data_IF_560569580336
#
_entry.id   IF_560569580336
#
_cell.length_a   1.000
_cell.length_b   1.000
_cell.length_c   1.000
_cell.angle_alpha   90.00
_cell.angle_beta   90.00
_cell.angle_gamma   90.00
#
_symmetry.space_group_name_H-M   'P 1'
#
loop_
_entity.id
_entity.type
_entity.pdbx_description
1 polymer ?
#
# COMPACT_ATOMS: atom_id res chain seq x y z
N UNK A 1 -3.49 -2.43 8.61
CA UNK A 1 -2.49 -2.11 8.00
C UNK A 1 -1.57 -1.12 8.79
N UNK A 2 -0.55 -0.92 8.21
CA UNK A 2 0.95 0.03 8.97
C UNK A 2 -0.35 1.48 8.70
N UNK A 3 -0.08 2.46 9.54
CA UNK A 3 -0.09 3.84 8.96
C UNK A 3 0.88 4.84 8.56
N UNK A 4 2.16 4.19 8.73
CA UNK A 4 3.04 4.91 8.40
C UNK A 4 3.53 5.02 7.09
N UNK A 5 3.93 6.35 6.29
CA UNK A 5 4.02 6.45 4.80
C UNK A 5 2.90 6.05 4.10
N UNK A 6 1.52 6.27 5.11
CA UNK A 6 0.22 5.60 3.88
C UNK A 6 -0.17 7.07 3.37
N UNK A 7 -0.90 6.62 2.24
CA UNK A 7 -0.74 7.72 1.18
C UNK A 7 -2.18 8.50 1.82
N UNK A 8 -2.43 9.97 1.73
CA UNK A 8 -3.28 10.66 2.46
C UNK A 8 -4.90 10.51 1.88
N UNK A 9 -4.62 10.02 0.43
CA UNK A 9 -6.11 9.68 -0.04
C UNK A 9 -6.68 8.59 0.61
N UNK A 10 -5.78 8.00 0.96
CA UNK A 10 -6.31 6.28 1.87
C UNK A 10 -6.63 6.46 2.91
N UNK A 11 -6.48 7.88 3.32
CA UNK A 11 -6.48 8.24 4.72
C UNK A 11 -7.88 8.81 4.96
N UNK A 12 -8.02 9.54 3.98
CA UNK A 12 -9.37 9.75 3.69
C UNK A 12 -10.37 9.09 3.37
N UNK A 13 -9.79 8.38 2.33
CA UNK A 13 -10.82 7.31 1.88
C UNK A 13 -11.61 6.17 3.34
N UNK A 14 -10.44 5.87 4.05
CA UNK A 14 -11.09 5.36 5.71
C UNK A 14 -11.84 5.93 6.41
N UNK A 15 -11.57 7.25 6.60
CA UNK A 15 -11.83 8.08 7.40
C UNK A 15 -13.55 8.37 6.91
N UNK A 16 -13.78 8.36 5.50
CA UNK A 16 -14.92 8.67 5.05
C UNK A 16 -16.28 7.10 4.95
N UNK A 17 -15.76 6.39 5.16
CA UNK A 17 -16.09 5.32 5.15
C UNK A 17 -16.43 4.21 4.20
N UNK A 18 -14.93 4.29 3.56
CA UNK A 18 -14.84 3.66 2.30
C UNK A 18 -15.78 3.85 1.07
N UNK A 19 -16.39 4.87 0.72
CA UNK A 19 -17.69 4.44 -0.55
C UNK A 19 -16.40 3.99 -1.87
N UNK A 20 -16.72 2.88 -1.83
CA UNK A 20 -16.74 2.07 -3.27
C UNK A 20 -16.73 2.61 -4.67
N UNK A 21 -18.36 3.37 -4.46
CA UNK A 21 -18.87 3.78 -5.68
C UNK A 21 -17.90 5.37 -6.05
N UNK A 22 -16.94 5.93 -5.05
CA UNK A 22 -16.30 6.95 -4.96
C UNK A 22 -14.90 6.77 -4.92
N UNK A 23 -14.37 6.94 -6.07
CA UNK A 23 -12.56 6.57 -6.04
C UNK A 23 -12.11 8.36 -5.80
N UNK A 24 -11.10 8.43 -4.67
CA UNK A 24 -10.56 9.82 -4.34
C UNK A 24 -10.00 10.06 -5.56
N UNK A 25 -9.38 11.45 -5.33
CA UNK A 25 -9.26 12.71 -6.38
C UNK A 25 -7.85 12.35 -6.39
N UNK A 26 -6.78 12.07 -7.19
CA UNK A 26 -5.03 11.80 -7.13
C UNK A 26 -4.85 13.01 -8.23
N UNK A 27 -4.51 13.98 -7.94
CA UNK A 27 -4.41 15.23 -8.25
C UNK A 27 -2.95 14.79 -9.15
N UNK A 28 -2.03 14.58 -8.27
CA UNK A 28 -0.34 13.74 -8.87
C UNK A 28 -0.02 12.49 -9.01
N UNK A 29 -0.44 11.85 -9.84
CA UNK A 29 -0.49 10.40 -9.83
C UNK A 29 1.06 10.62 -9.87
N UNK A 30 2.26 10.61 -10.24
CA UNK A 30 3.79 10.25 -10.14
C UNK A 30 4.11 10.69 -7.99
N UNK A 31 3.37 11.62 -7.78
CA UNK A 31 4.11 11.69 -6.40
C UNK A 31 2.97 10.66 -5.57
N UNK A 32 1.94 10.48 -5.65
CA UNK A 32 0.87 9.58 -5.12
C UNK A 32 1.93 7.91 -5.27
N UNK A 33 2.33 7.23 -6.59
CA UNK A 33 3.09 6.53 -6.77
C UNK A 33 3.79 6.44 -6.13
N UNK A 34 4.65 7.48 -5.87
CA UNK A 34 5.86 7.40 -5.08
C UNK A 34 5.65 6.80 -3.30
N UNK A 35 4.87 7.80 -3.40
CA UNK A 35 4.66 7.78 -1.67
C UNK A 35 3.97 6.08 -1.32
N UNK A 36 3.35 5.83 -2.58
CA UNK A 36 2.64 4.33 -2.39
C UNK A 36 3.16 3.44 -2.46
N UNK A 37 4.81 3.24 -3.15
CA UNK A 37 5.73 2.31 -2.94
C UNK A 37 6.24 2.71 -2.33
N UNK A 38 6.69 3.50 -1.27
CA UNK A 38 7.43 3.62 0.49
C UNK A 38 6.33 2.85 1.16
N UNK A 39 5.13 3.16 1.32
CA UNK A 39 4.12 2.48 2.16
C UNK A 39 4.34 0.92 1.83
N UNK A 40 4.12 0.82 0.34
CA UNK A 40 3.67 -0.90 0.28
C UNK A 40 5.36 -1.77 0.30
N UNK A 41 6.16 -1.16 0.10
CA UNK A 41 8.16 -1.67 0.32
C UNK A 41 7.88 -1.78 2.14
N UNK A 42 6.93 -0.87 3.28
CA UNK A 42 7.12 -0.71 4.63
C UNK A 42 6.39 -1.93 5.28
N UNK A 43 5.35 -2.52 4.16
CA UNK A 43 4.33 -3.94 4.45
C UNK A 43 4.98 -4.95 3.92
N UNK A 44 6.25 -5.09 3.40
CA UNK A 44 6.47 -6.50 2.74
C UNK A 44 7.34 -6.97 3.69
N UNK A 45 7.39 -8.45 3.51
CA UNK A 45 8.53 -9.19 4.39
C UNK A 45 10.12 -8.48 4.30
N UNK A 46 10.68 -8.16 4.73
CA UNK A 46 12.08 -7.72 4.92
C UNK A 46 13.05 -8.37 3.71
N UNK A 47 12.94 -9.97 3.76
CA UNK A 47 13.76 -10.71 2.94
C UNK A 47 13.68 -9.45 1.04
N UNK A 48 11.76 -9.42 0.60
CA UNK A 48 11.96 -8.44 -0.54
C UNK A 48 12.28 -7.36 -0.83
N UNK A 49 12.68 -6.71 0.21
CA UNK A 49 13.23 -5.30 0.41
C UNK A 49 14.62 -5.26 -0.26
N UNK A 50 15.09 -4.95 -1.18
CA UNK A 50 16.91 -4.87 -1.74
C UNK A 50 17.17 -3.83 -0.68
N UNK A 51 18.64 -3.75 -0.38
CA UNK A 51 19.36 -2.79 0.20
C UNK A 51 20.17 -1.82 -0.58
N UNK A 52 19.87 -1.94 -1.44
CA UNK A 52 19.93 -0.76 -2.60
C UNK A 52 19.04 0.42 -2.12
N UNK A 53 19.38 1.58 -2.76
CA UNK A 53 18.44 2.89 -2.61
C UNK A 53 18.48 3.03 -4.33
N UNK A 54 16.96 3.26 -4.08
CA UNK A 54 16.10 3.14 -3.71
C UNK A 54 15.43 1.66 -3.41
N UNK A 55 14.85 1.61 -2.74
CA UNK A 55 14.53 0.20 -1.92
C UNK A 55 13.18 -0.72 -3.14
N UNK A 56 13.33 0.11 -4.37
CA UNK A 56 12.42 -0.43 -5.40
C UNK A 56 13.40 -0.24 -6.64
N UNK A 57 12.83 -1.70 -7.72
CA UNK A 57 11.43 -3.08 -7.00
C UNK A 57 12.32 -3.36 -6.19
N UNK A 58 10.53 -4.18 -5.59
CA UNK A 58 10.61 -5.39 -4.23
C UNK A 58 11.20 -7.03 -5.19
N UNK A 59 12.05 -7.71 -4.22
CA UNK A 59 12.49 -8.52 -5.18
C UNK A 59 11.47 -9.72 -5.11
N UNK A 60 11.70 -10.54 -6.11
CA UNK A 60 10.70 -11.94 -6.29
C UNK A 60 11.58 -13.50 -5.24
N UNK A 61 10.94 -13.81 -3.87
CA UNK A 61 11.12 -14.50 -3.30
C UNK A 61 10.02 -15.33 -2.98
N UNK A 62 10.21 -16.82 -3.23
CA UNK A 62 9.13 -17.93 -2.72
C UNK A 62 9.45 -18.23 -1.42
N UNK A 63 8.24 -18.57 -0.54
CA UNK A 63 8.68 -19.66 0.64
C UNK A 63 8.23 -18.16 2.22
N UNK A 64 7.97 -16.93 1.62
CA UNK A 64 8.17 -16.21 2.71
C UNK A 64 7.06 -16.45 3.54
N UNK A 65 7.00 -15.59 4.63
CA UNK A 65 5.77 -15.79 5.70
C UNK A 65 5.26 -14.20 5.31
N UNK A 66 3.74 -13.80 5.03
CA UNK A 66 2.61 -13.38 4.95
C UNK A 66 1.80 -13.15 5.85
N UNK A 67 2.11 -13.96 6.99
CA UNK A 67 1.15 -13.19 8.33
C UNK A 67 1.18 -11.98 8.48
N UNK A 68 2.12 -11.31 7.97
CA UNK A 68 1.80 -10.08 8.63
C UNK A 68 0.87 -8.97 7.91
N UNK A 69 0.54 -9.40 6.29
CA UNK A 69 -0.32 -8.75 5.74
C UNK A 69 -1.60 -9.73 5.48
N UNK A 70 -1.60 -10.60 6.41
CA UNK A 70 -2.91 -11.65 6.45
C UNK A 70 -3.90 -11.21 7.42
N UNK A 71 -4.31 -10.13 7.04
CA UNK A 71 -5.40 -9.55 7.86
C UNK A 71 -6.83 -9.41 7.30
N UNK A 72 -7.55 -10.10 8.03
CA UNK A 72 -8.52 -10.11 7.07
C UNK A 72 -10.34 -9.21 7.36
N UNK A 73 -9.62 -8.35 8.08
CA UNK A 73 -10.71 -7.08 8.65
C UNK A 73 -10.44 -6.05 7.61
N UNK A 74 -11.14 -4.88 8.01
CA UNK A 74 -11.29 -4.09 7.45
C UNK A 74 -10.13 -2.73 6.86
N UNK A 75 -9.08 -3.35 7.87
CA UNK A 75 -7.75 -2.68 7.00
C UNK A 75 -6.78 -3.78 6.88
N UNK A 76 -7.28 -4.65 5.61
CA UNK A 76 -6.54 -6.34 5.20
C UNK A 76 -6.31 -5.87 4.05
N UNK A 77 -5.88 -6.74 3.05
CA UNK A 77 -5.33 -6.93 2.16
C UNK A 77 -5.80 -5.86 0.60
N UNK A 78 -7.57 -6.49 1.13
CA UNK A 78 -8.07 -5.93 0.15
C UNK A 78 -7.90 -4.34 0.04
N UNK A 79 -7.95 -3.75 1.25
CA UNK A 79 -7.49 -2.32 1.01
C UNK A 79 -6.30 -1.73 0.63
N UNK A 80 -5.46 -2.26 0.14
CA UNK A 80 -4.05 -1.83 -0.38
C UNK A 80 -4.60 -1.97 -1.87
N UNK A 81 -5.35 -3.53 -2.10
CA UNK A 81 -5.52 -3.76 -3.59
C UNK A 81 -6.67 -2.69 -4.31
N UNK A 82 -7.19 -1.85 -3.63
CA UNK A 82 -8.55 -0.89 -3.49
C UNK A 82 -7.79 0.88 -4.03
N UNK A 83 -6.44 0.78 -3.29
CA UNK A 83 -5.10 1.76 -3.31
C UNK A 83 -4.64 1.29 -5.15
N UNK A 84 -4.85 0.92 -5.24
CA UNK A 84 -4.05 0.33 -6.81
C UNK A 84 -5.06 0.37 -8.01
N UNK A 85 -6.00 0.78 -7.60
CA UNK A 85 -7.64 0.83 -8.64
C UNK A 85 -7.58 2.58 -8.98
N UNK A 86 -7.27 3.00 -8.12
CA UNK A 86 -7.18 4.63 -8.25
C UNK A 86 -6.72 5.13 -9.52
N UNK A 87 -5.40 5.11 -9.88
CA UNK A 87 -4.81 5.27 -10.93
C UNK A 87 -3.98 4.10 -11.47
#
# INVERSE_FOLDING_TARGET
ISTNGRPLEFTRWIRDGRPYDQKPEIKDVPKYAEVWRGWWTNLQPKARVPSSSPAWPLLRINGLDWSKTRRGGSNGFLAIVMTLVWW
#
